data_IF_664605387343
#
_entry.id   IF_664605387343
#
_cell.length_a   1.000
_cell.length_b   1.000
_cell.length_c   1.000
_cell.angle_alpha   90.00
_cell.angle_beta   90.00
_cell.angle_gamma   90.00
#
_symmetry.space_group_name_H-M   'P 1'
#
loop_
_entity.id
_entity.type
_entity.pdbx_description
1 polymer ?
#
# COMPACT_ATOMS: atom_id res chain seq x y z
N UNK A 1 1.64 14.65 -10.56
CA UNK A 1 1.19 13.15 -10.64
C UNK A 1 2.33 12.60 -11.99
N UNK A 2 1.97 11.53 -11.81
CA UNK A 2 2.64 10.46 -13.09
C UNK A 2 0.92 9.57 -13.86
N UNK A 3 1.45 9.74 -14.98
CA UNK A 3 0.60 9.08 -16.11
C UNK A 3 0.74 7.80 -16.31
N UNK A 4 -0.17 6.86 -17.01
CA UNK A 4 0.58 5.82 -16.97
C UNK A 4 0.28 5.30 -19.02
N UNK A 5 0.97 6.36 -19.16
CA UNK A 5 1.73 5.95 -20.50
C UNK A 5 3.33 5.36 -20.97
N UNK A 6 3.58 4.42 -21.40
CA UNK A 6 5.00 4.09 -21.51
C UNK A 6 6.00 4.92 -21.61
N UNK A 7 5.46 5.54 -22.45
CA UNK A 7 6.99 6.81 -23.35
C UNK A 7 6.77 7.75 -22.18
N UNK A 8 6.22 8.58 -21.66
CA UNK A 8 6.15 9.15 -20.75
C UNK A 8 6.41 9.00 -19.52
N UNK A 9 8.04 9.52 -19.40
CA UNK A 9 8.66 9.11 -17.96
C UNK A 9 8.55 10.95 -17.12
N UNK A 10 7.78 11.14 -17.94
CA UNK A 10 7.46 12.98 -16.63
C UNK A 10 6.43 13.33 -15.84
N UNK A 11 7.06 13.50 -14.76
CA UNK A 11 5.27 14.25 -13.49
C UNK A 11 5.36 15.60 -14.12
N UNK A 12 3.77 15.49 -14.10
CA UNK A 12 2.98 16.60 -14.18
C UNK A 12 1.74 16.79 -13.11
N UNK A 13 1.81 18.33 -13.16
CA UNK A 13 0.92 18.76 -12.37
C UNK A 13 0.02 19.31 -12.85
N UNK A 14 -1.30 19.11 -11.44
CA UNK A 14 -2.82 19.16 -12.12
C UNK A 14 -3.07 19.54 -10.77
N UNK A 15 -4.68 20.19 -10.88
CA UNK A 15 -4.78 20.55 -9.55
C UNK A 15 -5.55 20.16 -9.09
N UNK A 16 -6.37 19.93 -7.52
CA UNK A 16 -7.24 18.93 -6.83
C UNK A 16 -8.47 19.90 -6.90
N UNK A 17 -9.59 19.60 -7.82
CA UNK A 17 -10.68 20.44 -7.05
C UNK A 17 -11.51 20.04 -5.58
N UNK A 18 -11.85 21.49 -4.78
CA UNK A 18 -12.56 20.59 -3.48
C UNK A 18 -13.24 19.51 -3.34
N UNK A 19 -13.77 19.17 -4.54
CA UNK A 19 -14.90 18.15 -4.38
C UNK A 19 -14.35 16.69 -4.33
N UNK A 20 -12.81 16.88 -4.53
CA UNK A 20 -12.09 15.66 -4.83
C UNK A 20 -10.86 15.22 -3.21
N UNK A 21 -10.70 17.20 -2.82
CA UNK A 21 -9.52 16.83 -1.78
C UNK A 21 -9.69 15.98 -0.89
N UNK A 22 -10.57 15.80 -0.29
CA UNK A 22 -10.63 14.22 0.88
C UNK A 22 -10.33 13.47 0.10
N UNK A 23 -10.46 12.42 -0.66
CA UNK A 23 -9.99 11.28 -1.98
C UNK A 23 -8.88 11.15 -2.27
N UNK A 24 -8.01 12.35 -2.62
CA UNK A 24 -6.72 12.57 -3.38
C UNK A 24 -5.39 12.71 -2.22
N UNK A 25 -4.77 11.26 -2.25
CA UNK A 25 -3.23 11.58 -1.24
C UNK A 25 -2.73 11.25 -2.33
N UNK A 26 -1.55 10.75 -2.18
CA UNK A 26 -0.20 10.17 -3.02
C UNK A 26 -0.28 8.58 -2.67
N UNK A 27 -0.53 8.24 -4.03
CA UNK A 27 -1.06 6.54 -4.21
C UNK A 27 -2.37 6.82 -4.90
N UNK A 28 -3.44 7.87 -4.69
CA UNK A 28 -4.32 7.40 -5.42
C UNK A 28 -4.33 7.28 -7.15
N UNK A 29 -5.17 6.43 -7.30
CA UNK A 29 -5.37 6.26 -8.66
C UNK A 29 -6.62 7.31 -9.17
N UNK A 30 -6.06 8.25 -10.55
CA UNK A 30 -6.71 9.58 -11.05
C UNK A 30 -7.01 9.07 -12.98
N UNK A 31 -7.93 10.47 -13.17
CA UNK A 31 -8.05 10.54 -14.27
C UNK A 31 -7.89 11.89 -14.83
N UNK A 32 -7.23 11.95 -15.76
CA UNK A 32 -6.77 13.50 -16.28
C UNK A 32 -6.75 13.36 -17.89
N UNK A 33 -6.64 14.28 -18.52
CA UNK A 33 -6.29 15.10 -19.88
C UNK A 33 -4.78 15.15 -19.85
N UNK A 34 -4.44 14.28 -20.58
CA UNK A 34 -3.08 14.67 -21.10
C UNK A 34 -2.80 14.27 -22.78
N UNK A 35 -2.61 15.67 -23.17
CA UNK A 35 -2.80 16.03 -24.85
C UNK A 35 -4.04 15.56 -25.34
N UNK A 36 -4.98 16.31 -24.89
CA UNK A 36 -6.46 15.91 -25.00
C UNK A 36 -7.15 14.72 -24.62
N UNK A 37 -5.97 13.73 -24.25
CA UNK A 37 -6.73 12.41 -24.22
C UNK A 37 -7.13 12.17 -22.67
N UNK A 38 -8.37 11.32 -22.31
CA UNK A 38 -8.32 10.87 -21.14
C UNK A 38 -7.46 9.78 -20.64
N UNK A 39 -6.19 9.66 -20.03
CA UNK A 39 -5.69 8.96 -19.01
C UNK A 39 -5.53 8.60 -18.12
N UNK A 40 -5.12 7.27 -17.01
CA UNK A 40 -5.00 6.99 -15.67
C UNK A 40 -4.09 8.06 -15.42
N UNK A 41 -3.36 7.80 -14.16
CA UNK A 41 -2.38 8.28 -13.31
C UNK A 41 -2.35 7.60 -12.03
N UNK A 42 -0.99 8.18 -11.35
CA UNK A 42 -1.26 8.37 -9.62
C UNK A 42 -0.85 9.20 -9.43
N UNK A 43 -1.16 9.66 -8.36
CA UNK A 43 -0.59 10.97 -7.37
C UNK A 43 0.87 10.44 -6.65
N UNK A 44 1.78 11.28 -6.95
CA UNK A 44 3.27 10.57 -6.83
C UNK A 44 3.70 12.07 -5.78
N UNK A 45 3.33 12.95 -5.30
CA UNK A 45 3.33 14.35 -4.36
C UNK A 45 2.18 15.01 -4.07
N UNK A 46 1.46 15.51 -3.29
CA UNK A 46 0.93 16.81 -2.95
C UNK A 46 1.47 18.14 -2.52
N UNK A 47 0.86 18.87 -2.26
CA UNK A 47 1.27 20.24 -1.72
C UNK A 47 2.64 20.56 -2.69
N UNK A 48 3.37 20.57 -3.93
CA UNK A 48 4.07 20.97 -4.55
C UNK A 48 4.07 22.61 -4.95
N UNK A 49 5.05 23.03 -5.04
CA UNK A 49 5.16 24.03 -5.74
C UNK A 49 5.69 23.55 -7.26
N UNK A 50 4.40 24.03 -7.80
CA UNK A 50 4.03 23.73 -9.44
C UNK A 50 4.99 24.08 -10.34
N UNK A 51 5.56 23.69 -11.14
CA UNK A 51 6.35 24.10 -12.51
C UNK A 51 5.77 25.30 -12.81
N UNK A 52 4.53 25.45 -13.39
CA UNK A 52 3.72 26.36 -13.71
C UNK A 52 2.36 27.17 -13.34
N UNK A 53 2.57 28.51 -13.19
CA UNK A 53 1.73 29.61 -12.38
C UNK A 53 0.27 28.52 -12.16
N UNK A 54 -0.32 28.45 -10.82
CA UNK A 54 -1.36 28.04 -10.45
C UNK A 54 -2.50 27.99 -10.91
N UNK A 55 -2.78 29.19 -11.91
CA UNK A 55 -4.18 29.56 -12.80
C UNK A 55 -3.96 28.59 -14.26
N UNK A 56 -2.66 27.91 -14.86
CA UNK A 56 -2.25 27.55 -15.86
C UNK A 56 -2.24 25.81 -15.44
N UNK A 57 -2.82 25.17 -14.06
CA UNK A 57 -2.90 24.22 -14.20
C UNK A 57 -3.81 23.30 -14.66
N UNK A 58 -4.06 22.14 -15.19
CA UNK A 58 -5.24 21.65 -15.60
C UNK A 58 -5.93 20.63 -14.37
N UNK A 59 -7.55 20.69 -14.01
CA UNK A 59 -7.92 20.00 -12.55
C UNK A 59 -8.01 18.58 -13.28
N UNK A 60 -7.68 17.41 -12.27
CA UNK A 60 -8.14 16.62 -11.96
C UNK A 60 -9.49 16.15 -12.61
N UNK A 61 -9.53 15.01 -13.30
CA UNK A 61 -11.20 14.33 -13.91
C UNK A 61 -12.00 13.86 -12.63
N UNK A 62 -10.93 12.88 -11.73
CA UNK A 62 -11.69 12.15 -11.14
C UNK A 62 -10.60 11.16 -10.02
N UNK A 63 -10.86 10.93 -8.89
CA UNK A 63 -10.14 10.12 -8.20
C UNK A 63 -10.95 8.42 -8.53
N UNK A 64 -10.43 7.89 -9.07
CA UNK A 64 -10.82 6.20 -9.20
C UNK A 64 -10.62 5.84 -8.75
N UNK A 65 -9.33 4.86 -7.75
CA UNK A 65 -9.27 4.26 -7.14
C UNK A 65 -8.30 4.47 -5.89
N UNK A 66 -7.90 3.51 -4.46
CA UNK A 66 -6.71 3.76 -3.86
C UNK A 66 -6.21 3.20 -4.81
N UNK A 67 -4.71 3.15 -4.48
CA UNK A 67 -3.56 2.63 -4.84
C UNK A 67 -2.62 2.50 -4.09
N UNK A 68 -0.75 2.41 -4.33
CA UNK A 68 -0.40 1.83 -3.09
C UNK A 68 -0.10 3.20 -1.89
N UNK A 69 0.22 2.89 -0.88
CA UNK A 69 0.74 4.03 -0.35
C UNK A 69 1.60 4.57 -0.23
N UNK A 70 1.77 5.66 0.19
CA UNK A 70 3.25 6.82 -0.18
C UNK A 70 4.27 6.14 0.00
N UNK A 71 4.52 5.51 1.38
CA UNK A 71 5.96 4.41 1.16
C UNK A 71 6.14 3.55 0.24
N UNK A 72 5.22 3.17 -0.36
CA UNK A 72 5.20 1.88 -1.40
C UNK A 72 5.37 2.82 -2.10
N UNK A 73 4.66 4.00 -3.01
CA UNK A 73 4.99 4.73 -3.81
C UNK A 73 6.77 5.40 -4.27
N UNK A 74 6.98 5.74 -2.59
CA UNK A 74 8.52 5.88 -2.31
C UNK A 74 9.36 4.86 -3.05
N UNK A 75 8.94 3.73 -2.57
CA UNK A 75 9.74 2.07 -2.67
C UNK A 75 9.23 1.29 -4.31
N UNK A 76 8.46 2.18 -4.90
CA UNK A 76 8.33 1.59 -6.46
C UNK A 76 9.35 2.76 -7.50
N UNK A 77 9.03 4.25 -6.21
CA UNK A 77 10.37 4.81 -7.39
C UNK A 77 12.03 5.03 -7.09
N UNK A 78 12.32 4.43 -6.20
CA UNK A 78 13.71 3.83 -5.75
C UNK A 78 13.78 2.64 -6.42
N UNK A 79 12.59 1.77 -7.01
CA UNK A 79 12.95 0.30 -7.10
C UNK A 79 13.02 0.62 -9.18
N UNK A 80 12.50 1.19 -9.62
CA UNK A 80 12.38 2.29 -10.57
C UNK A 80 13.66 2.70 -11.44
N UNK A 81 14.34 3.04 -10.35
CA UNK A 81 16.10 3.76 -10.46
C UNK A 81 16.89 2.73 -10.42
N UNK A 82 16.59 1.83 -9.34
CA UNK A 82 17.71 0.87 -9.35
C UNK A 82 17.60 -0.23 -10.21
N UNK A 83 16.75 -0.29 -11.09
CA UNK A 83 16.54 -1.38 -12.07
C UNK A 83 16.24 -1.18 -13.18
N UNK A 84 16.17 0.07 -13.55
CA UNK A 84 15.97 0.65 -14.91
C UNK A 84 14.21 0.65 -15.31
N UNK A 85 13.98 0.60 -14.67
CA UNK A 85 12.66 0.20 -15.18
C UNK A 85 11.57 1.13 -15.22
N UNK A 86 10.33 1.70 -15.83
CA UNK A 86 9.14 2.28 -15.59
C UNK A 86 8.86 2.57 -14.69
N UNK A 87 8.52 3.44 -13.85
CA UNK A 87 8.56 4.10 -12.44
C UNK A 87 6.48 3.49 -12.94
N UNK A 88 6.07 4.09 -13.70
CA UNK A 88 4.86 3.47 -13.72
C UNK A 88 4.14 2.18 -14.13
N UNK A 89 4.94 1.23 -14.41
CA UNK A 89 4.92 -0.37 -14.46
C UNK A 89 5.27 -0.88 -12.77
N UNK A 90 5.98 -0.05 -11.95
CA UNK A 90 5.88 -0.36 -10.68
C UNK A 90 4.62 0.05 -9.81
N UNK A 91 3.98 0.96 -10.19
CA UNK A 91 2.95 1.52 -9.56
C UNK A 91 1.81 0.99 -10.15
N UNK A 92 1.84 0.43 -11.34
CA UNK A 92 0.79 -0.66 -11.77
C UNK A 92 0.86 -1.50 -11.12
N UNK A 93 2.28 -2.55 -10.96
CA UNK A 93 2.31 -3.74 -10.21
C UNK A 93 1.56 -3.75 -8.71
N UNK A 94 1.97 -2.21 -7.71
CA UNK A 94 1.86 -2.58 -6.68
C UNK A 94 0.20 -1.87 -6.32
N UNK A 95 -0.44 -1.17 -7.21
CA UNK A 95 -1.76 -1.00 -7.45
C UNK A 95 -3.11 -2.36 -7.13
N UNK A 96 -4.17 -2.60 -6.47
CA UNK A 96 -5.03 -2.94 -6.88
C UNK A 96 -5.16 -3.51 -7.90
N UNK A 97 -5.55 -5.26 -8.28
CA UNK A 97 -6.27 -5.54 -9.65
C UNK A 97 -8.07 -5.05 -9.55
N UNK A 98 -8.88 -4.53 -8.71
CA UNK A 98 -9.99 -4.25 -9.20
C UNK A 98 -10.17 -2.55 -7.95
N UNK A 99 -10.69 -1.73 -8.68
CA UNK A 99 -11.48 -0.33 -7.93
C UNK A 99 -11.79 -0.71 -6.84
N UNK A 100 -11.07 -0.01 -5.82
CA UNK A 100 -11.03 0.15 -3.97
C UNK A 100 -11.36 1.66 -3.90
N UNK A 101 -12.25 1.84 -2.97
CA UNK A 101 -12.29 3.36 -2.75
C UNK A 101 -11.17 3.76 -2.34
N UNK A 102 -11.30 5.18 -2.62
CA UNK A 102 -9.94 5.94 -1.81
C UNK A 102 -10.98 6.11 -0.48
N UNK A 103 -10.26 5.64 0.56
CA UNK A 103 -10.14 6.37 1.87
C UNK A 103 -9.04 6.72 2.44
N UNK A 104 -8.83 7.92 3.02
CA UNK A 104 -7.88 8.41 4.06
C UNK A 104 -6.73 6.71 4.16
N UNK A 105 -5.78 6.96 4.26
CA UNK A 105 -5.06 5.65 4.61
C UNK A 105 -4.84 6.21 5.82
N UNK A 106 -5.66 5.94 7.00
CA UNK A 106 -3.94 5.91 8.10
C UNK A 106 -2.93 4.90 7.76
N UNK A 107 -1.75 5.43 8.39
CA UNK A 107 -0.41 4.44 8.46
C UNK A 107 -1.04 3.06 9.45
N UNK A 108 -0.72 2.15 8.89
CA UNK A 108 -0.44 1.07 10.12
C UNK A 108 0.36 1.61 11.00
N UNK A 109 -0.14 1.64 12.16
CA UNK A 109 1.06 1.89 13.06
C UNK A 109 2.20 0.97 12.65
N UNK A 110 3.72 1.47 12.48
CA UNK A 110 4.59 0.57 12.02
C UNK A 110 4.41 -0.46 12.66
N UNK A 111 4.33 -1.68 11.89
CA UNK A 111 4.94 -3.17 12.06
C UNK A 111 5.71 -3.36 12.96
N UNK A 112 6.33 -2.31 13.62
CA UNK A 112 6.30 -3.10 15.32
C UNK A 112 5.00 -3.86 15.60
N UNK A 113 5.18 -5.12 15.15
CA UNK A 113 5.15 -6.09 15.72
C UNK A 113 5.05 -6.19 16.92
N UNK A 114 4.31 -5.95 17.85
CA UNK A 114 4.96 -5.90 19.10
C UNK A 114 5.55 -7.51 19.08
N UNK A 115 6.06 -7.52 19.67
CA UNK A 115 7.27 -8.61 20.08
C UNK A 115 5.76 -9.41 20.97
N UNK A 116 4.99 -10.34 19.89
CA UNK A 116 4.07 -10.98 20.83
C UNK A 116 4.65 -12.22 21.87
N UNK A 117 5.15 -12.39 22.81
CA UNK A 117 5.40 -12.82 23.76
C UNK A 117 4.56 -14.24 23.52
N UNK A 118 5.22 -14.92 23.26
CA UNK A 118 4.74 -16.72 23.11
C UNK A 118 3.63 -16.75 24.14
N UNK A 119 2.39 -17.10 23.78
CA UNK A 119 1.24 -17.44 24.94
C UNK A 119 2.06 -18.58 26.11
N UNK A 120 1.68 -18.31 27.53
CA UNK A 120 2.09 -19.24 28.40
C UNK A 120 1.21 -20.73 27.62
N UNK A 121 2.30 -21.59 27.50
CA UNK A 121 2.33 -22.99 27.20
C UNK A 121 2.02 -24.10 27.80
N UNK A 122 -0.03 -23.75 27.98
CA UNK A 122 -0.55 -24.95 29.15
C UNK A 122 -1.57 -25.29 28.26
N UNK A 123 -1.55 -26.22 27.11
CA UNK A 123 -2.63 -27.28 26.92
C UNK A 123 -3.54 -28.04 27.61
N UNK A 124 -4.05 -28.42 28.26
CA UNK A 124 -4.96 -29.39 28.52
C UNK A 124 -5.78 -30.23 27.48
N UNK A 125 -4.79 -31.03 26.71
CA UNK A 125 -5.45 -31.77 25.61
C UNK A 125 -6.10 -33.34 26.00
N UNK A 126 -6.16 -33.28 27.24
CA UNK A 126 -7.01 -34.29 27.53
C UNK A 126 -8.24 -33.82 28.06
N UNK A 127 -8.80 -32.24 28.31
CA UNK A 127 -9.84 -31.84 28.23
C UNK A 127 -10.55 -31.56 27.24
N UNK A 128 -9.36 -31.08 26.05
CA UNK A 128 -9.84 -30.71 24.90
C UNK A 128 -9.18 -31.29 23.66
N UNK A 129 -9.47 -32.49 23.04
CA UNK A 129 -9.05 -33.14 21.85
C UNK A 129 -8.78 -32.11 20.84
N UNK A 130 -9.03 -31.15 20.67
CA UNK A 130 -9.12 -29.82 19.13
C UNK A 130 -9.03 -28.61 20.14
N UNK A 131 -8.02 -27.67 19.54
CA UNK A 131 -7.84 -26.33 19.94
C UNK A 131 -7.51 -25.82 18.88
N UNK A 132 -7.64 -24.24 19.51
CA UNK A 132 -6.98 -23.46 18.16
C UNK A 132 -5.62 -22.66 19.24
N UNK A 133 -4.74 -22.17 18.61
CA UNK A 133 -3.02 -21.63 19.48
C UNK A 133 -2.88 -20.38 18.28
N UNK A 134 -3.12 -19.26 19.16
CA UNK A 134 -2.15 -18.29 18.40
C UNK A 134 -0.77 -18.39 18.57
N UNK A 135 0.04 -18.12 17.48
CA UNK A 135 1.72 -18.50 17.41
C UNK A 135 2.11 -17.35 16.66
N UNK A 136 2.99 -16.67 17.17
CA UNK A 136 3.66 -15.19 16.72
C UNK A 136 5.11 -16.01 15.76
N UNK A 137 5.05 -15.05 14.56
CA UNK A 137 5.68 -15.75 13.33
C UNK A 137 7.23 -15.98 13.53
N UNK A 138 7.66 -15.78 14.54
CA UNK A 138 8.68 -15.59 14.97
C UNK A 138 9.31 -16.28 16.32
N UNK A 139 8.45 -16.70 16.31
CA UNK A 139 8.77 -17.42 18.18
C UNK A 139 8.62 -18.91 17.34
N UNK A 140 9.73 -20.17 18.11
CA UNK A 140 10.09 -21.20 17.46
C UNK A 140 9.19 -22.30 18.58
N UNK A 141 8.39 -22.51 16.78
CA UNK A 141 7.52 -23.73 16.95
C UNK A 141 7.56 -25.02 17.76
N UNK A 142 9.16 -25.01 17.75
CA UNK A 142 9.56 -26.61 18.86
C UNK A 142 8.61 -26.37 19.94
N UNK A 143 8.44 -25.25 20.88
CA UNK A 143 8.19 -25.09 22.06
C UNK A 143 6.29 -25.24 22.18
N UNK A 144 5.93 -24.73 20.89
CA UNK A 144 4.78 -24.87 21.08
C UNK A 144 4.37 -27.01 20.71
N UNK A 145 5.10 -27.22 19.88
CA UNK A 145 4.79 -29.05 19.35
C UNK A 145 5.39 -29.45 21.03
N UNK A 146 6.26 -29.40 21.67
CA UNK A 146 6.69 -30.20 23.06
C UNK A 146 5.38 -29.77 24.19
N UNK A 147 4.92 -28.35 24.09
CA UNK A 147 3.70 -28.25 24.92
C UNK A 147 2.62 -29.44 24.91
N UNK A 148 2.56 -29.68 23.68
CA UNK A 148 1.27 -30.34 22.80
C UNK A 148 1.86 -31.67 22.89
N UNK A 149 3.20 -32.22 23.01
CA UNK A 149 3.51 -33.54 24.07
C UNK A 149 2.81 -34.39 25.00
N UNK A 150 2.63 -35.75 25.39
CA UNK A 150 1.91 -35.71 26.50
C UNK A 150 2.95 -35.92 27.54
N UNK A 151 3.17 -35.45 28.81
CA UNK A 151 4.31 -35.93 29.28
C UNK A 151 4.67 -37.07 29.86
N UNK A 152 4.18 -38.09 29.38
CA UNK A 152 4.53 -39.58 29.43
C UNK A 152 4.55 -40.27 28.24
N UNK A 153 5.64 -40.74 27.48
CA UNK A 153 5.38 -41.51 26.26
C UNK A 153 4.17 -42.77 27.00
N UNK A 154 3.45 -43.58 26.19
CA UNK A 154 3.12 -44.74 26.01
C UNK A 154 4.22 -46.00 26.38
#
# INVERSE_FOLDING_TARGET
>A
MRPDVAAVEREFDYLVPDALADKVQVGTIVRVVLHGRRVRGWVVADDVVPDRGAGQLRALLAAVSAGPPADVVDLCRFAAWRWAGPFSAMLRAASPPNVVPPRPFAPPDAGVYPISSAPPLSFDVTARPVGLAEWPPGADRRELVAALLAPSGS
#
